data_IF_958893960484
#
_entry.id   IF_958893960484
#
_cell.length_a   1.000
_cell.length_b   1.000
_cell.length_c   1.000
_cell.angle_alpha   90.00
_cell.angle_beta   90.00
_cell.angle_gamma   90.00
#
_symmetry.space_group_name_H-M   'P 1'
#
loop_
_entity.id
_entity.type
_entity.pdbx_description
1 polymer ?
#
# COMPACT_ATOMS: atom_id res chain seq x y z
N UNK A 1 2.34 -5.98 14.11
CA UNK A 1 2.32 -6.27 13.22
C UNK A 1 3.90 -5.94 12.64
N UNK A 2 4.46 -6.92 12.45
CA UNK A 2 5.94 -7.37 11.76
C UNK A 2 6.60 -6.49 10.85
N UNK A 3 6.25 -5.13 10.71
CA UNK A 3 6.70 -3.91 9.84
C UNK A 3 7.88 -4.10 9.26
N UNK A 4 9.01 -4.11 10.17
CA UNK A 4 10.44 -4.31 9.23
C UNK A 4 10.56 -6.05 8.29
N UNK A 5 9.26 -6.73 8.36
CA UNK A 5 9.26 -7.72 7.68
C UNK A 5 8.92 -6.92 6.13
N UNK A 6 7.56 -6.91 6.78
CA UNK A 6 6.57 -6.34 5.19
C UNK A 6 7.37 -4.88 4.26
N UNK A 7 8.26 -4.22 5.05
CA UNK A 7 8.89 -3.37 4.34
C UNK A 7 10.50 -3.93 3.97
N UNK A 8 10.93 -5.05 4.30
CA UNK A 8 11.96 -5.12 3.99
C UNK A 8 12.80 -5.29 2.81
N UNK A 9 12.07 -5.50 2.06
CA UNK A 9 12.52 -5.18 0.21
C UNK A 9 11.99 -4.82 -0.73
N UNK A 10 12.07 -3.84 -2.03
CA UNK A 10 11.89 -3.10 -2.87
C UNK A 10 10.88 -3.65 -3.40
N UNK A 11 11.08 -5.01 -3.77
CA UNK A 11 10.00 -5.75 -4.84
C UNK A 11 8.49 -5.97 -3.65
N UNK A 12 9.10 -5.91 -2.13
CA UNK A 12 7.61 -5.98 -1.03
C UNK A 12 7.14 -4.71 -1.49
N UNK A 13 7.76 -3.95 -1.33
CA UNK A 13 6.92 -2.26 -1.14
C UNK A 13 5.98 -2.58 -2.42
N UNK A 14 6.67 -2.48 -3.22
CA UNK A 14 6.17 -2.62 -4.88
C UNK A 14 4.78 -3.65 -4.86
N UNK A 15 4.78 -5.05 -4.12
CA UNK A 15 3.41 -5.53 -4.03
C UNK A 15 2.78 -4.60 -3.46
N UNK A 16 2.71 -4.21 -2.14
CA UNK A 16 2.02 -3.87 -1.03
C UNK A 16 1.57 -2.72 -1.64
N UNK A 17 2.39 -1.85 -2.46
CA UNK A 17 1.90 -0.27 -3.01
C UNK A 17 0.69 -0.76 -3.97
N UNK A 18 1.24 -2.58 -4.98
CA UNK A 18 0.10 -2.32 -5.90
C UNK A 18 -1.38 -2.75 -5.40
N UNK A 19 -1.65 -3.65 -4.14
CA UNK A 19 -2.54 -4.35 -3.63
C UNK A 19 -3.35 -3.35 -2.51
N UNK A 20 -2.61 -2.67 -1.47
CA UNK A 20 -3.47 -1.96 -0.61
C UNK A 20 -4.28 -1.01 -0.71
N UNK A 21 -4.43 -0.75 -2.13
CA UNK A 21 -5.37 0.76 -2.28
C UNK A 21 -6.54 -0.18 -2.80
N UNK A 22 -6.52 -1.26 -3.27
CA UNK A 22 -7.44 -2.27 -4.44
C UNK A 22 -8.77 -2.19 -3.42
N UNK A 23 -10.01 -2.12 -4.00
CA UNK A 23 -11.28 -2.24 -3.70
C UNK A 23 -12.00 -3.71 -3.89
N UNK A 24 -10.80 -4.00 -4.63
CA UNK A 24 -11.10 -5.39 -5.59
C UNK A 24 -10.23 -6.87 -5.20
N UNK A 25 -10.59 -7.83 -5.36
CA UNK A 25 -10.38 -9.17 -5.23
C UNK A 25 -8.70 -9.15 -6.01
N UNK A 26 -8.00 -9.55 -5.49
CA UNK A 26 -6.34 -9.98 -5.59
C UNK A 26 -6.32 -11.34 -5.50
N UNK A 27 -5.05 -11.53 -6.75
CA UNK A 27 -4.79 -13.18 -6.84
C UNK A 27 -3.28 -13.27 -7.02
N UNK A 28 -2.22 -13.79 -6.47
CA UNK A 28 -1.25 -14.11 -7.01
C UNK A 28 -0.68 -14.08 -8.14
N UNK A 29 -1.54 -14.66 -9.07
CA UNK A 29 -1.10 -14.68 -10.77
C UNK A 29 -1.14 -13.47 -11.20
N UNK A 30 -2.19 -12.87 -10.89
CA UNK A 30 -2.57 -11.26 -11.72
C UNK A 30 -1.38 -10.04 -10.72
N UNK A 31 -0.95 -10.32 -9.52
CA UNK A 31 -0.06 -9.75 -8.71
C UNK A 31 1.39 -9.79 -9.90
N UNK A 32 1.76 -11.03 -9.27
CA UNK A 32 3.02 -11.33 -10.19
C UNK A 32 3.00 -10.85 -11.73
N UNK A 33 1.87 -11.39 -12.43
CA UNK A 33 2.15 -10.88 -14.00
C UNK A 33 2.44 -9.86 -13.89
N UNK A 34 1.51 -8.45 -13.45
CA UNK A 34 1.67 -7.07 -13.56
C UNK A 34 2.83 -6.73 -12.93
N UNK A 35 3.77 -6.74 -11.57
CA UNK A 35 4.99 -6.65 -11.61
C UNK A 35 5.86 -7.08 -11.96
N UNK A 36 5.37 -8.44 -13.34
CA UNK A 36 6.85 -8.84 -13.65
C UNK A 36 7.63 -9.71 -12.48
N UNK A 37 7.02 -10.27 -11.73
CA UNK A 37 7.69 -11.04 -9.96
C UNK A 37 7.45 -11.97 -10.42
N UNK A 38 8.43 -13.04 -9.77
CA UNK A 38 7.82 -14.74 -9.52
C UNK A 38 6.50 -14.95 -8.87
N UNK A 39 5.80 -15.98 -9.12
CA UNK A 39 4.50 -16.52 -7.92
C UNK A 39 5.01 -16.62 -7.14
N UNK A 40 5.75 -17.48 -6.53
CA UNK A 40 6.87 -18.12 -5.36
C UNK A 40 7.19 -16.55 -4.10
N UNK A 41 7.43 -15.27 -4.72
CA UNK A 41 7.68 -14.26 -3.98
C UNK A 41 6.37 -13.70 -3.17
N UNK A 42 5.44 -13.08 -4.58
CA UNK A 42 4.20 -13.02 -4.34
C UNK A 42 3.48 -13.68 -3.35
N UNK A 43 3.23 -15.27 -3.85
CA UNK A 43 2.66 -16.14 -2.85
C UNK A 43 3.36 -15.93 -1.19
N UNK A 44 4.70 -16.25 -1.16
CA UNK A 44 5.49 -16.22 0.16
C UNK A 44 4.86 -14.26 0.98
N UNK A 45 5.08 -13.35 0.17
CA UNK A 45 4.94 -12.36 0.77
C UNK A 45 3.39 -12.03 1.09
N UNK A 46 2.28 -12.73 0.29
CA UNK A 46 0.85 -12.74 0.04
C UNK A 46 0.38 -13.16 1.96
N UNK A 47 0.99 -14.66 1.93
CA UNK A 47 1.13 -15.22 3.30
C UNK A 47 1.20 -15.01 4.53
N UNK A 48 2.58 -13.66 4.74
CA UNK A 48 2.73 -13.09 5.53
C UNK A 48 2.27 -11.71 5.71
N UNK A 49 1.38 -11.23 4.61
CA UNK A 49 0.19 -10.31 5.17
C UNK A 49 -0.70 -11.10 5.36
N UNK A 50 -1.26 -12.14 5.31
CA UNK A 50 -2.26 -12.74 6.35
C UNK A 50 -2.23 -12.79 7.44
N UNK A 51 -0.56 -13.30 7.69
CA UNK A 51 -0.65 -13.40 9.34
C UNK A 51 -0.26 -11.91 9.88
N UNK A 52 -0.15 -11.10 9.07
CA UNK A 52 -0.17 -9.68 9.91
C UNK A 52 -1.54 -9.07 9.94
N UNK A 53 -2.83 -9.78 9.66
CA UNK A 53 -4.19 -9.59 9.37
C UNK A 53 -3.99 -8.21 8.59
N UNK A 54 -3.35 -8.21 7.34
CA UNK A 54 -3.37 -7.31 5.92
C UNK A 54 -4.32 -7.65 5.08
N UNK A 55 -3.99 -8.83 4.65
CA UNK A 55 -5.22 -9.42 4.05
C UNK A 55 -5.99 -10.89 4.87
N UNK A 56 -7.03 -10.79 4.02
CA UNK A 56 -8.01 -12.44 4.28
C UNK A 56 -7.95 -12.97 2.87
N UNK A 57 -7.63 -14.17 3.27
CA UNK A 57 -7.08 -15.39 1.82
C UNK A 57 -8.73 -16.14 1.97
N UNK A 58 -9.39 -16.12 0.44
CA UNK A 58 -10.68 -16.68 0.27
C UNK A 58 -10.26 -17.70 -0.81
N UNK A 59 -10.32 -19.00 -0.47
CA UNK A 59 -9.86 -19.93 -1.57
C UNK A 59 -8.52 -19.28 -2.25
N UNK A 60 -8.35 -18.81 -3.44
CA UNK A 60 -7.55 -18.68 -4.45
C UNK A 60 -6.98 -16.83 -4.40
N UNK A 61 -8.16 -16.33 -3.67
CA UNK A 61 -8.50 -14.98 -3.79
C UNK A 61 -7.65 -14.38 -2.44
N UNK A 62 -7.91 -13.18 -2.25
CA UNK A 62 -7.16 -12.11 -1.12
C UNK A 62 -7.88 -10.71 -1.32
N UNK A 63 -8.04 -10.80 -0.53
CA UNK A 63 -8.74 -8.95 0.33
C UNK A 63 -8.40 -8.06 0.98
N UNK A 64 -8.18 -6.95 1.08
CA UNK A 64 -7.67 -6.16 1.79
C UNK A 64 -8.22 -5.99 3.17
N UNK A 65 -7.90 -6.19 4.12
CA UNK A 65 -8.67 -5.81 5.56
C UNK A 65 -9.22 -4.19 5.43
N UNK A 66 -10.47 -4.23 6.33
CA UNK A 66 -10.83 -2.60 6.44
C UNK A 66 -10.07 -3.25 8.40
N UNK A 67 -8.73 -2.54 8.76
CA UNK A 67 -8.70 -2.41 9.94
C UNK A 67 -7.18 -1.23 10.31
N UNK A 68 -6.77 -1.26 11.74
CA UNK A 68 -6.09 -0.27 12.23
C UNK A 68 -4.11 -0.68 11.14
N UNK A 69 -4.25 -1.67 11.43
CA UNK A 69 -2.67 -2.08 10.41
C UNK A 69 -2.56 -1.53 9.08
N UNK A 70 -3.88 -1.70 8.96
CA UNK A 70 -3.84 -1.42 6.87
C UNK A 70 -3.89 0.01 6.94
N UNK A 71 -4.77 0.97 7.59
CA UNK A 71 -4.98 1.90 8.05
C UNK A 71 -3.52 3.32 8.06
N UNK A 72 -2.77 2.30 9.26
CA UNK A 72 -1.44 2.68 9.30
C UNK A 72 -0.43 2.33 8.76
N UNK A 73 -0.06 1.79 7.57
CA UNK A 73 0.63 0.96 6.49
C UNK A 73 0.07 2.34 5.17
N UNK A 74 -1.02 2.77 5.30
CA UNK A 74 -1.68 3.60 4.35
C UNK A 74 -1.18 5.09 4.32
N UNK A 75 -1.07 5.67 5.57
CA UNK A 75 -0.51 6.59 5.89
C UNK A 75 0.92 7.14 6.13
N UNK A 76 1.40 5.39 6.31
CA UNK A 76 3.25 5.39 5.75
C UNK A 76 3.33 5.46 4.59
N UNK A 77 2.65 4.48 3.53
CA UNK A 77 2.77 5.04 2.33
C UNK A 77 2.30 6.01 1.80
N UNK A 78 1.47 6.54 1.65
CA UNK A 78 1.24 8.27 1.54
C UNK A 78 2.19 9.24 2.39
N UNK A 79 2.68 9.01 3.04
CA UNK A 79 3.85 9.94 3.76
C UNK A 79 5.12 9.77 2.44
N UNK A 80 5.24 8.19 1.95
CA UNK A 80 6.41 8.36 1.73
C UNK A 80 6.06 8.26 -0.02
N UNK A 81 5.14 8.72 -0.77
CA UNK A 81 4.55 9.23 -2.17
C UNK A 81 4.97 10.72 -2.20
N UNK A 82 4.69 11.87 -0.63
CA UNK A 82 4.93 13.15 -1.23
C UNK A 82 6.12 13.06 -1.32
N UNK A 83 6.40 14.64 -2.62
CA UNK A 83 7.78 15.27 -3.36
C UNK A 83 7.97 16.40 -2.77
N UNK A 84 8.88 16.23 -1.53
CA UNK A 84 9.70 17.66 -1.12
C UNK A 84 9.57 18.52 -2.25
N UNK A 85 10.47 18.25 -3.39
CA UNK A 85 10.30 19.64 -4.30
C UNK A 85 9.01 20.43 -4.29
N UNK A 86 7.60 19.95 -4.26
CA UNK A 86 6.72 21.04 -4.11
C UNK A 86 6.85 22.25 -3.03
N UNK A 87 8.00 22.02 -2.61
CA UNK A 87 7.73 23.07 -1.34
C UNK A 87 8.75 24.20 -2.22
N UNK A 88 9.62 23.65 -2.81
CA UNK A 88 10.06 24.73 -3.68
C UNK A 88 9.82 25.20 -5.20
N UNK A 89 8.76 24.29 -5.68
CA UNK A 89 8.17 24.59 -6.91
C UNK A 89 7.39 26.37 -6.93
N UNK A 90 7.36 27.07 -5.77
CA UNK A 90 6.45 28.03 -5.40
C UNK A 90 7.15 28.86 -4.63
N UNK A 91 7.70 29.97 -4.60
CA UNK A 91 8.52 30.66 -4.01
C UNK A 91 7.97 31.57 -2.42
N UNK A 92 6.96 31.46 -2.97
CA UNK A 92 5.50 32.09 -1.85
C UNK A 92 5.29 31.18 -0.96
N UNK A 93 5.25 30.04 -1.16
CA UNK A 93 4.96 28.76 -0.41
C UNK A 93 5.06 28.80 0.56
N UNK A 94 4.56 28.91 2.10
CA UNK A 94 5.26 28.81 3.53
C UNK A 94 4.93 27.22 4.25
N UNK A 95 4.25 26.50 3.92
CA UNK A 95 3.48 25.65 4.27
C UNK A 95 2.79 24.68 3.18
N UNK A 96 2.57 23.47 3.47
CA UNK A 96 1.71 21.73 2.44
C UNK A 96 1.26 21.55 3.81
N UNK A 97 0.03 21.92 4.06
CA UNK A 97 -0.86 20.64 4.58
C UNK A 97 -1.60 19.37 4.25
N UNK A 98 -1.42 18.17 4.28
CA UNK A 98 -1.93 17.32 3.90
C UNK A 98 -3.41 16.50 4.84
N UNK A 99 -4.37 16.55 4.08
CA UNK A 99 -5.74 16.76 4.75
C UNK A 99 -6.68 14.86 3.88
N UNK A 100 -7.83 15.14 4.36
CA UNK A 100 -8.57 13.80 4.41
C UNK A 100 -8.33 12.60 4.45
N UNK A 101 -8.42 11.75 3.20
CA UNK A 101 -8.54 10.38 3.24
C UNK A 101 -6.87 9.93 3.18
N UNK A 102 -5.90 10.65 2.58
CA UNK A 102 -4.60 10.60 3.17
C UNK A 102 -4.14 10.50 4.05
N UNK A 103 -4.62 11.58 5.02
CA UNK A 103 -4.24 11.79 6.41
C UNK A 103 -4.97 10.72 7.08
N UNK A 104 -5.83 10.53 6.79
CA UNK A 104 -6.64 9.25 7.53
C UNK A 104 -6.51 7.50 7.17
N UNK A 105 -5.45 7.74 6.02
CA UNK A 105 -5.41 6.39 5.50
C UNK A 105 -6.62 5.32 4.88
N UNK A 106 -7.45 6.22 4.87
CA UNK A 106 -9.33 5.57 4.13
C UNK A 106 -8.87 5.86 2.35
N UNK A 107 -7.68 6.35 2.12
CA UNK A 107 -7.66 6.32 0.64
C UNK A 107 -8.18 4.94 -0.02
N UNK A 108 -8.49 4.61 -1.20
CA UNK A 108 -8.78 3.51 -2.23
C UNK A 108 -8.59 3.44 -3.50
N UNK A 109 -7.90 3.21 -4.37
CA UNK A 109 -7.28 2.96 -5.76
C UNK A 109 -8.00 4.02 -6.65
N UNK A 110 -9.40 4.64 -6.38
CA UNK A 110 -10.35 5.73 -6.82
C UNK A 110 -9.80 6.95 -6.61
N UNK A 111 -9.40 6.87 -5.09
CA UNK A 111 -9.20 8.13 -4.49
C UNK A 111 -8.33 9.32 -5.24
N UNK A 112 -8.38 10.51 -5.29
CA UNK A 112 -8.26 11.50 -5.94
C UNK A 112 -7.28 12.09 -4.93
N UNK A 113 -5.97 12.77 -4.99
CA UNK A 113 -5.26 13.05 -4.27
C UNK A 113 -5.36 14.74 -4.27
N UNK A 114 -6.36 15.33 -3.45
CA UNK A 114 -6.26 16.61 -3.33
C UNK A 114 -5.39 17.56 -2.46
#
# INVERSE_FOLDING_TARGET
MNIHKILSTTQRIKILKKIIYSNNVITVNKTAKELKLSKGLVSKFFNLLVSEKILKKQKIKFIVLDNLFVKSIKILLNINTFNPSLFKKYSFIKGIGLYGSYTKGTNKEDSDID
#
